data_IF_515932622246
#
_entry.id   IF_515932622246
#
_cell.length_a   1.000
_cell.length_b   1.000
_cell.length_c   1.000
_cell.angle_alpha   90.00
_cell.angle_beta   90.00
_cell.angle_gamma   90.00
#
_symmetry.space_group_name_H-M   'P 1'
#
loop_
_entity.id
_entity.type
_entity.pdbx_description
1 polymer ?
#
# COMPACT_ATOMS: atom_id res chain seq x y z
N UNK A 1 -25.55 -14.49 -1.11
CA UNK A 1 -23.89 -14.65 -2.11
C UNK A 1 -23.07 -13.53 -1.61
N UNK A 2 -21.81 -14.43 -1.23
CA UNK A 2 -20.98 -14.30 -1.18
C UNK A 2 -19.94 -13.20 -1.15
N UNK A 3 -20.62 -11.53 -1.91
CA UNK A 3 -19.46 -10.47 -1.92
C UNK A 3 -18.59 -10.72 -1.64
N UNK A 4 -16.81 -11.72 -2.69
CA UNK A 4 -16.09 -11.37 -2.31
C UNK A 4 -15.39 -9.64 -3.09
N UNK A 5 -15.51 -8.83 -2.26
CA UNK A 5 -14.64 -7.42 -3.07
C UNK A 5 -13.31 -7.83 -3.65
N UNK A 6 -13.93 -7.67 -4.94
CA UNK A 6 -12.64 -7.94 -6.04
C UNK A 6 -11.85 -5.79 -6.39
N UNK A 7 -11.06 -5.87 -4.98
CA UNK A 7 -10.54 -4.83 -4.94
C UNK A 7 -10.62 -3.92 -6.60
N UNK A 8 -11.43 -3.04 -6.64
CA UNK A 8 -11.27 -2.35 -8.01
C UNK A 8 -9.48 -1.47 -8.28
N UNK A 9 -8.74 -1.33 -9.27
CA UNK A 9 -7.87 -0.84 -8.95
C UNK A 9 -7.89 0.72 -9.12
N UNK A 10 -9.18 1.69 -9.15
CA UNK A 10 -9.61 2.50 -9.39
C UNK A 10 -9.60 3.05 -7.78
N UNK A 11 -10.19 2.19 -7.18
CA UNK A 11 -10.05 2.42 -5.66
C UNK A 11 -8.71 2.17 -5.32
N UNK A 12 -7.55 1.24 -5.43
CA UNK A 12 -6.85 1.39 -4.85
C UNK A 12 -5.79 2.68 -5.22
N UNK A 13 -6.08 3.42 -6.87
CA UNK A 13 -5.46 4.46 -6.89
C UNK A 13 -5.59 5.62 -6.01
N UNK A 14 -6.88 5.53 -5.48
CA UNK A 14 -7.29 6.53 -4.47
C UNK A 14 -7.27 6.65 -2.27
N UNK A 15 -6.21 5.30 -2.96
CA UNK A 15 -5.14 5.39 -1.44
C UNK A 15 -4.30 6.27 -1.53
N UNK A 16 -4.47 6.94 -0.27
CA UNK A 16 -3.30 8.21 -0.36
C UNK A 16 -2.70 7.47 1.02
N UNK A 17 -1.73 7.95 1.30
CA UNK A 17 -0.45 7.59 2.33
C UNK A 17 -1.47 8.47 3.68
N UNK A 18 -1.91 7.78 4.79
CA UNK A 18 -2.07 8.61 6.19
C UNK A 18 -1.26 9.37 6.66
N UNK A 19 0.13 9.24 6.55
CA UNK A 19 1.15 10.48 7.16
C UNK A 19 1.09 11.91 5.92
N UNK A 20 1.42 11.08 5.20
CA UNK A 20 1.85 12.03 4.15
C UNK A 20 0.60 13.42 3.11
N UNK A 21 -0.67 12.48 3.07
CA UNK A 21 -1.54 12.55 2.22
C UNK A 21 -0.94 12.21 0.66
N UNK A 22 -0.07 11.66 0.52
CA UNK A 22 0.17 11.84 -0.82
C UNK A 22 0.20 10.36 -1.61
N UNK A 23 0.00 10.13 -2.76
CA UNK A 23 -0.45 8.69 -3.83
C UNK A 23 1.06 7.93 -3.01
N UNK A 24 0.46 6.25 -3.04
CA UNK A 24 1.04 5.31 -2.56
C UNK A 24 1.34 4.73 -3.89
N UNK A 25 2.75 4.24 -4.18
CA UNK A 25 3.02 3.24 -5.67
C UNK A 25 2.68 2.07 -5.04
N UNK A 26 1.93 1.59 -6.43
CA UNK A 26 1.84 0.02 -5.67
C UNK A 26 3.04 -0.93 -6.41
N UNK A 27 3.65 -1.67 -5.79
CA UNK A 27 4.57 -2.70 -6.58
C UNK A 27 3.90 -3.65 -6.54
N UNK A 28 3.81 -4.27 -7.51
CA UNK A 28 3.04 -5.59 -7.62
C UNK A 28 4.08 -6.77 -7.94
N UNK A 29 5.52 -6.62 -8.61
CA UNK A 29 6.67 -7.61 -8.43
C UNK A 29 6.47 -8.15 -6.91
N UNK A 30 6.27 -7.18 -6.08
CA UNK A 30 7.11 -7.17 -4.41
C UNK A 30 5.43 -7.32 -3.84
N UNK A 31 4.42 -7.28 -4.06
CA UNK A 31 3.52 -6.77 -3.30
C UNK A 31 3.17 -5.83 -2.03
N UNK A 32 3.54 -4.62 -2.30
CA UNK A 32 4.14 -3.55 -1.25
C UNK A 32 3.32 -2.39 -2.14
N UNK A 33 2.83 -1.30 -1.15
CA UNK A 33 2.48 0.12 -1.21
C UNK A 33 3.84 0.92 -0.89
N UNK A 34 4.14 1.66 -1.47
CA UNK A 34 5.79 2.49 -1.40
C UNK A 34 5.43 3.79 -1.47
N UNK A 35 5.94 4.39 -0.09
CA UNK A 35 5.35 5.87 0.07
C UNK A 35 6.83 6.53 -0.43
N UNK A 36 7.42 7.44 -1.60
CA UNK A 36 8.20 7.75 -1.38
C UNK A 36 8.78 8.83 -0.82
N UNK A 37 7.40 9.83 -0.30
CA UNK A 37 7.56 10.70 0.52
C UNK A 37 8.20 10.50 2.19
N UNK A 38 7.84 9.67 2.00
CA UNK A 38 7.85 8.55 3.92
C UNK A 38 9.13 7.67 3.65
N UNK A 39 9.96 7.61 3.00
CA UNK A 39 10.54 6.36 2.53
C UNK A 39 10.55 5.19 2.74
N UNK A 40 8.96 4.88 2.95
CA UNK A 40 8.74 3.50 4.04
C UNK A 40 7.85 2.72 2.51
N UNK A 41 8.22 1.18 2.63
CA UNK A 41 7.39 0.20 1.86
C UNK A 41 6.56 -0.57 2.71
N UNK A 42 5.11 -0.60 2.36
CA UNK A 42 3.85 -1.08 2.99
C UNK A 42 3.52 -2.67 2.68
N UNK A 43 3.93 -3.67 3.16
CA UNK A 43 3.72 -4.93 2.49
C UNK A 43 2.13 -5.21 2.89
N UNK A 44 1.70 -6.04 1.37
CA UNK A 44 0.35 -6.60 1.11
C UNK A 44 0.90 -7.98 2.03
N UNK A 45 -0.71 -8.59 2.65
CA UNK A 45 -0.41 -9.86 3.21
C UNK A 45 -2.18 -10.30 3.18
N UNK A 46 -2.00 -11.57 2.10
CA UNK A 46 -3.07 -12.05 2.18
C UNK A 46 -4.23 -11.34 1.05
N UNK A 47 -3.80 -9.91 0.49
CA UNK A 47 -4.92 -8.77 -0.51
C UNK A 47 -4.92 -7.77 0.63
N UNK A 48 -4.41 -7.82 1.69
CA UNK A 48 -4.53 -6.87 2.69
C UNK A 48 -3.40 -5.56 3.06
N UNK A 49 -3.90 -4.66 3.00
CA UNK A 49 -2.03 -3.70 3.03
C UNK A 49 -1.69 -3.28 4.26
N UNK A 50 -0.95 -3.87 4.68
CA UNK A 50 -0.30 -3.51 6.06
C UNK A 50 0.23 -2.17 6.63
N UNK A 51 -0.89 -0.78 6.52
CA UNK A 51 -0.43 0.29 6.68
C UNK A 51 0.15 0.40 8.18
N UNK A 52 0.88 0.00 8.86
CA UNK A 52 1.61 -0.48 10.39
C UNK A 52 3.06 0.15 9.74
N UNK A 53 3.15 0.92 10.51
CA UNK A 53 5.19 1.89 10.75
C UNK A 53 5.95 0.97 10.96
N UNK A 54 5.69 0.26 12.05
CA UNK A 54 6.47 -1.20 12.79
C UNK A 54 6.73 -2.37 11.56
N UNK A 55 5.82 -2.23 10.63
CA UNK A 55 5.83 -3.22 9.49
C UNK A 55 6.06 -2.83 8.56
N UNK A 56 6.56 -1.28 8.11
CA UNK A 56 7.13 -0.93 7.32
C UNK A 56 8.47 -0.92 7.07
N UNK A 57 8.88 -1.29 5.67
CA UNK A 57 10.06 -1.28 5.58
C UNK A 57 10.62 -0.09 5.17
N UNK A 58 11.99 0.60 5.62
CA UNK A 58 12.25 1.40 4.89
C UNK A 58 13.39 1.00 3.63
N UNK A 59 12.61 1.95 2.83
CA UNK A 59 13.41 2.19 1.45
C UNK A 59 14.27 3.33 1.00
N UNK A 60 16.05 3.12 1.91
CA UNK A 60 16.64 4.11 1.90
C UNK A 60 17.36 3.87 0.01
N UNK A 61 17.43 4.85 -0.57
CA UNK A 61 17.84 5.02 -2.14
C UNK A 61 19.24 4.90 -1.85
#
# INVERSE_FOLDING_TARGET
MTDTPTFDRRMLEALICPQTQTRLDYDAERQELISPRAQLAYPIREGIPVMLVDEARRIED
#
